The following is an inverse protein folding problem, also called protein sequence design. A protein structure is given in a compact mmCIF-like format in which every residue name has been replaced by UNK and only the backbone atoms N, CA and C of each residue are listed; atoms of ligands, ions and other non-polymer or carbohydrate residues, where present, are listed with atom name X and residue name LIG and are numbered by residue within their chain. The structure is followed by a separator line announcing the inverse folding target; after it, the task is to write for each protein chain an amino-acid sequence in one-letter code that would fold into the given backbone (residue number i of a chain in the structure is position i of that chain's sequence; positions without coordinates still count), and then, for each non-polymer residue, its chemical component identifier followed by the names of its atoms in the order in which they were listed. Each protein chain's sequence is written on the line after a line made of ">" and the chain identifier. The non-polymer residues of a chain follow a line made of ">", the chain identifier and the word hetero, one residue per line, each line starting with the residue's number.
data_IF_034780049454
#
_entry.id   IF_034780049454
#
_cell.length_a   1.000
_cell.length_b   1.000
_cell.length_c   1.000
_cell.angle_alpha   90.00
_cell.angle_beta   90.00
_cell.angle_gamma   90.00
#
_symmetry.space_group_name_H-M   'P 1'
#
loop_
_entity.id
_entity.type
_entity.pdbx_description
1 polymer ?
#
# COMPACT_ATOMS: atom_id res chain seq x y z
N UNK A 1 -61.50 17.87 23.44
CA UNK A 1 -61.24 16.74 23.69
C UNK A 1 -60.61 16.54 21.62
N UNK A 2 -59.84 16.07 21.80
CA UNK A 2 -59.03 15.54 20.46
C UNK A 2 -57.22 15.37 20.91
N UNK A 3 -57.26 14.40 21.46
CA UNK A 3 -56.03 13.39 21.84
C UNK A 3 -54.50 13.57 20.32
N UNK A 4 -53.48 14.33 20.85
CA UNK A 4 -52.15 13.40 20.20
C UNK A 4 -52.00 13.25 19.20
N UNK A 5 -50.87 13.76 18.62
CA UNK A 5 -49.60 12.49 18.77
C UNK A 5 -48.37 13.64 18.70
N UNK A 6 -47.37 13.60 18.97
CA UNK A 6 -45.93 14.11 18.88
C UNK A 6 -44.89 13.23 18.41
N UNK A 7 -44.98 13.64 16.96
CA UNK A 7 -44.13 13.24 15.64
C UNK A 7 -42.96 13.24 16.18
N UNK A 8 -42.07 12.29 17.12
CA UNK A 8 -40.66 12.20 17.25
C UNK A 8 -39.62 12.50 15.95
N UNK A 9 -38.69 13.80 16.18
CA UNK A 9 -37.46 14.12 15.42
C UNK A 9 -36.64 12.93 15.12
N UNK A 10 -36.36 12.76 13.94
CA UNK A 10 -35.55 11.70 13.18
C UNK A 10 -34.55 12.69 12.62
N UNK A 11 -33.63 13.01 13.14
CA UNK A 11 -32.27 13.73 12.74
C UNK A 11 -31.40 12.90 12.04
N UNK A 12 -31.86 12.60 10.49
CA UNK A 12 -31.02 12.07 10.13
C UNK A 12 -29.23 12.80 9.66
N UNK A 13 -28.86 12.74 10.99
CA UNK A 13 -27.46 13.51 10.43
C UNK A 13 -26.62 12.14 9.75
N UNK A 14 -25.68 12.61 8.44
CA UNK A 14 -25.31 11.68 7.39
C UNK A 14 -24.05 11.70 8.36
N UNK A 15 -23.77 10.75 8.71
CA UNK A 15 -22.35 10.18 8.89
C UNK A 15 -21.40 10.87 8.75
N UNK A 16 -20.52 11.80 8.96
CA UNK A 16 -19.46 12.48 8.27
C UNK A 16 -18.73 11.45 7.88
N UNK A 17 -18.55 10.76 6.66
CA UNK A 17 -17.29 10.69 5.98
C UNK A 17 -16.54 11.67 5.99
N UNK A 18 -15.52 10.45 6.63
CA UNK A 18 -13.63 11.30 7.12
C UNK A 18 -13.49 11.71 5.74
N UNK A 19 -13.45 12.94 5.73
CA UNK A 19 -12.32 13.48 4.16
C UNK A 19 -11.19 13.26 4.61
N UNK A 20 -10.62 11.43 3.75
CA UNK A 20 -8.82 12.01 3.52
C UNK A 20 -8.38 12.77 2.94
N UNK A 21 -7.59 13.63 4.00
CA UNK A 21 -7.01 14.43 3.34
C UNK A 21 -5.87 13.42 2.74
N UNK A 22 -5.76 13.87 1.73
CA UNK A 22 -4.42 13.44 0.76
C UNK A 22 -3.73 14.73 0.83
N UNK A 23 -2.20 14.65 1.28
CA UNK A 23 -1.40 15.26 1.37
C UNK A 23 -0.72 15.38 0.23
N UNK A 24 -0.59 15.82 -0.31
CA UNK A 24 0.08 16.30 -2.01
C UNK A 24 1.45 16.89 -2.13
N UNK A 25 1.84 17.15 -1.27
CA UNK A 25 2.95 17.87 -1.06
C UNK A 25 4.62 17.31 -1.50
N UNK A 26 4.72 16.24 -0.50
CA UNK A 26 5.99 15.85 -0.84
C UNK A 26 6.39 14.59 -1.75
N UNK A 27 6.62 13.89 -2.47
CA UNK A 27 6.55 13.15 -3.51
C UNK A 27 6.55 11.62 -2.30
N UNK A 28 5.87 10.79 -2.65
CA UNK A 28 6.02 9.49 -1.65
C UNK A 28 7.07 8.43 -2.84
N UNK A 29 8.45 8.63 -2.43
CA UNK A 29 9.24 7.53 -2.80
C UNK A 29 9.22 6.02 -2.60
N UNK A 30 10.17 4.93 -2.88
CA UNK A 30 10.81 4.41 -2.45
C UNK A 30 12.13 4.24 -2.15
N UNK A 31 12.28 4.77 -0.47
CA UNK A 31 14.04 4.95 -0.18
C UNK A 31 14.50 3.65 0.26
N UNK A 32 15.12 3.08 -0.76
CA UNK A 32 16.27 2.05 -0.05
C UNK A 32 17.70 2.15 -0.26
N UNK A 33 18.52 1.96 0.42
CA UNK A 33 20.26 2.29 0.91
C UNK A 33 20.77 2.39 -0.74
N UNK A 34 20.39 1.63 -1.88
CA UNK A 34 20.91 1.63 -2.94
C UNK A 34 19.83 2.43 -4.24
N UNK A 35 18.90 3.53 -3.66
CA UNK A 35 18.39 3.74 -4.65
C UNK A 35 17.32 4.72 -3.86
N UNK A 36 16.62 5.81 -4.50
CA UNK A 36 15.46 6.39 -3.95
C UNK A 36 14.87 6.73 -5.56
N UNK A 37 13.73 6.86 -5.62
CA UNK A 37 12.82 6.36 -6.83
C UNK A 37 11.03 6.57 -6.62
N UNK A 38 10.33 7.55 -7.90
CA UNK A 38 8.89 7.61 -7.98
C UNK A 38 8.75 6.64 -8.36
N UNK A 39 7.90 5.44 -8.28
CA UNK A 39 7.96 4.40 -8.77
C UNK A 39 6.46 4.56 -9.90
N UNK A 40 5.79 5.79 -9.96
CA UNK A 40 5.23 6.17 -11.06
C UNK A 40 5.57 6.99 -11.50
N UNK A 41 5.96 8.18 -11.45
CA UNK A 41 6.32 9.18 -12.42
C UNK A 41 8.50 8.63 -12.67
N UNK A 42 8.87 8.50 -12.21
CA UNK A 42 10.54 7.42 -12.70
C UNK A 42 10.10 6.06 -12.97
N UNK A 43 9.53 5.36 -12.62
CA UNK A 43 9.56 4.15 -12.41
C UNK A 43 10.89 3.17 -11.28
N UNK A 44 10.98 2.04 -11.58
CA UNK A 44 11.87 1.50 -10.70
C UNK A 44 13.57 1.99 -12.03
N UNK A 45 14.65 2.37 -11.11
CA UNK A 45 15.69 2.65 -12.13
C UNK A 45 16.36 1.43 -12.78
N UNK A 46 17.19 1.69 -14.21
CA UNK A 46 17.41 0.38 -14.58
C UNK A 46 19.15 -0.17 -13.47
N UNK A 47 19.80 0.87 -13.22
CA UNK A 47 20.76 0.25 -12.32
C UNK A 47 20.78 -0.76 -11.02
N UNK A 48 19.02 -0.92 -10.88
CA UNK A 48 18.80 -1.83 -10.24
C UNK A 48 18.22 -3.20 -10.43
N UNK A 49 17.53 -3.11 -12.08
CA UNK A 49 17.21 -4.24 -12.43
C UNK A 49 18.03 -5.23 -13.11
N UNK A 50 19.14 -6.03 -12.13
CA UNK A 50 19.53 -7.29 -12.69
C UNK A 50 18.46 -8.14 -13.32
N UNK A 51 19.41 -8.88 -14.13
CA UNK A 51 18.25 -9.95 -15.28
C UNK A 51 18.01 -10.80 -13.85
N UNK A 52 16.32 -11.22 -13.84
CA UNK A 52 16.40 -12.54 -13.19
C UNK A 52 16.88 -13.97 -13.12
N UNK A 53 17.47 -14.55 -12.27
CA UNK A 53 18.31 -16.05 -12.77
C UNK A 53 16.83 -16.71 -13.02
N UNK A 54 17.17 -17.42 -14.23
CA UNK A 54 16.22 -18.14 -14.96
C UNK A 54 16.23 -19.55 -13.68
N UNK A 55 14.58 -19.03 -13.71
CA UNK A 55 14.37 -20.77 -12.91
C UNK A 55 14.13 -19.91 -11.17
N UNK A 56 14.75 -19.12 -11.12
CA UNK A 56 14.55 -18.73 -9.66
C UNK A 56 13.24 -17.90 -9.45
N UNK A 57 12.53 -18.39 -8.46
CA UNK A 57 11.20 -17.13 -8.25
C UNK A 57 11.63 -16.62 -7.19
N UNK A 58 11.31 -15.65 -7.05
CA UNK A 58 11.72 -14.18 -6.33
C UNK A 58 10.51 -13.80 -5.25
N UNK A 59 10.22 -14.36 -4.14
CA UNK A 59 8.99 -13.96 -3.47
C UNK A 59 8.68 -12.45 -2.84
N UNK A 60 10.11 -12.08 -2.78
CA UNK A 60 10.20 -11.01 -2.06
C UNK A 60 9.50 -9.43 -2.67
N UNK A 61 8.81 -8.95 -2.25
CA UNK A 61 8.77 -7.49 -2.86
C UNK A 61 8.41 -6.14 -2.08
N UNK A 62 8.23 -4.95 -2.57
CA UNK A 62 8.09 -3.80 -1.67
C UNK A 62 6.51 -3.59 -2.46
N UNK A 63 5.99 -3.35 -1.29
CA UNK A 63 4.65 -2.89 -1.26
C UNK A 63 4.47 -1.18 -0.57
N UNK A 64 4.29 -0.50 -1.43
CA UNK A 64 3.65 1.10 -1.32
C UNK A 64 2.68 1.15 -1.09
N UNK A 65 1.69 1.91 0.07
CA UNK A 65 0.54 2.06 -0.01
C UNK A 65 0.61 4.30 -0.19
N UNK A 66 -0.96 4.25 -1.06
CA UNK A 66 -1.22 5.61 -1.40
C UNK A 66 -1.10 6.70 -0.31
N UNK A 67 -1.26 5.97 1.31
CA UNK A 67 -1.55 6.95 2.16
C UNK A 67 -1.06 6.33 3.80
N UNK A 68 -0.88 7.09 4.53
CA UNK A 68 -0.21 6.26 5.94
C UNK A 68 -0.78 5.00 5.83
N UNK A 69 -0.04 4.07 6.43
CA UNK A 69 -0.55 2.54 7.08
C UNK A 69 -1.62 2.67 8.01
N UNK A 70 -2.40 2.48 7.55
CA UNK A 70 -3.77 2.26 9.02
C UNK A 70 -3.45 0.64 8.88
N UNK A 71 -4.26 0.67 10.29
CA UNK A 71 -4.15 -1.37 10.77
C UNK A 71 -5.00 -2.18 10.01
N UNK A 72 -6.02 -1.72 9.17
CA UNK A 72 -7.10 -2.06 8.56
C UNK A 72 -5.92 -2.34 7.05
N UNK A 73 -5.65 -1.33 6.54
CA UNK A 73 -4.97 -1.55 5.46
C UNK A 73 -3.94 -3.09 5.41
N UNK A 74 -2.54 -2.82 6.48
CA UNK A 74 -1.90 -3.82 6.63
C UNK A 74 -2.90 -5.28 6.96
N UNK A 75 -3.41 -5.20 7.72
CA UNK A 75 -4.34 -6.78 7.83
C UNK A 75 -4.72 -7.16 6.54
N UNK A 76 -5.26 -6.04 5.75
CA UNK A 76 -5.84 -6.58 4.31
C UNK A 76 -4.29 -7.08 3.57
N UNK A 77 -3.25 -6.79 3.67
CA UNK A 77 -2.14 -7.15 2.68
C UNK A 77 -2.34 -8.55 3.20
N UNK A 78 -2.49 -8.90 4.53
CA UNK A 78 -1.67 -9.83 5.18
C UNK A 78 -3.09 -11.38 5.04
N UNK A 79 -4.57 -10.56 4.85
CA UNK A 79 -5.54 -11.80 4.71
C UNK A 79 -5.33 -12.09 2.96
N UNK A 80 -4.71 -11.07 2.18
CA UNK A 80 -4.51 -11.43 0.75
C UNK A 80 -3.37 -12.70 0.88
N UNK A 81 -2.56 -12.85 1.83
CA UNK A 81 -1.34 -13.74 1.38
C UNK A 81 -0.09 -12.70 1.24
N UNK A 82 -0.02 -11.84 1.90
CA UNK A 82 1.39 -11.10 2.06
C UNK A 82 1.51 -10.60 3.29
N UNK A 83 2.87 -11.87 3.47
CA UNK A 83 3.90 -11.44 5.05
C UNK A 83 4.86 -10.08 4.97
N UNK A 84 4.17 -9.20 6.15
CA UNK A 84 5.38 -8.18 5.70
C UNK A 84 6.76 -8.18 6.87
N UNK A 85 7.81 -8.05 6.33
CA UNK A 85 8.92 -8.04 6.58
C UNK A 85 9.62 -7.32 7.71
N UNK A 86 9.60 -5.95 7.14
CA UNK A 86 10.16 -4.60 7.31
C UNK A 86 9.27 -3.53 6.98
N UNK A 87 9.44 -2.70 7.35
CA UNK A 87 8.90 -1.13 6.95
C UNK A 87 10.30 -0.57 6.65
N UNK A 88 9.58 0.66 5.10
CA UNK A 88 10.54 1.29 4.18
C UNK A 88 9.83 3.14 5.03
N UNK A 89 10.71 4.19 4.62
CA UNK A 89 9.87 5.24 4.20
C UNK A 89 8.79 5.31 3.39
N UNK A 90 7.91 6.14 3.81
CA UNK A 90 7.17 6.86 2.20
C UNK A 90 5.84 5.24 2.27
N UNK A 91 5.40 5.13 3.36
CA UNK A 91 4.72 3.87 3.67
C UNK A 91 4.81 2.66 2.52
N UNK A 92 5.80 2.00 2.59
CA UNK A 92 6.30 1.25 2.01
C UNK A 92 6.76 0.11 2.91
N UNK A 93 6.74 -1.13 2.03
CA UNK A 93 6.90 -2.65 3.37
C UNK A 93 7.80 -3.27 2.28
N UNK A 94 8.87 -4.12 2.70
CA UNK A 94 9.24 -5.13 2.55
C UNK A 94 8.43 -6.69 2.42
N UNK A 95 7.71 -7.17 1.43
CA UNK A 95 6.93 -7.95 2.24
C UNK A 95 7.49 -9.35 1.29
N UNK A 96 7.16 -10.57 1.93
CA UNK A 96 7.03 -11.88 1.05
C UNK A 96 5.44 -12.33 0.63
N UNK A 97 5.43 -12.29 -0.66
CA UNK A 97 4.32 -12.86 -1.47
C UNK A 97 4.49 -13.88 -2.42
N UNK A 98 3.82 -14.54 -2.18
CA UNK A 98 3.68 -15.70 -3.66
C UNK A 98 2.80 -15.53 -4.90
N UNK A 99 2.83 -16.47 -5.83
CA UNK A 99 2.67 -15.42 -7.13
C UNK A 99 0.90 -15.71 -7.18
N UNK A 100 0.47 -16.54 -6.76
CA UNK A 100 -1.16 -16.25 -6.78
C UNK A 100 -1.90 -15.20 -6.10
N UNK A 101 -0.88 -14.75 -5.01
CA UNK A 101 -1.43 -13.63 -4.23
C UNK A 101 -1.44 -12.24 -4.60
N UNK A 102 -0.20 -12.13 -5.31
CA UNK A 102 0.85 -10.64 -6.28
C UNK A 102 -0.44 -10.04 -7.04
N UNK A 103 -1.43 -10.57 -8.01
CA UNK A 103 -2.14 -9.83 -8.21
C UNK A 103 -3.39 -9.36 -7.33
N UNK A 104 -3.79 -10.04 -6.58
CA UNK A 104 -4.73 -9.18 -5.31
C UNK A 104 -4.41 -8.12 -4.64
N UNK A 105 -3.13 -8.28 -4.06
CA UNK A 105 -2.47 -7.61 -3.41
C UNK A 105 -2.01 -6.19 -4.38
N UNK A 106 -1.80 -6.34 -5.85
CA UNK A 106 -1.70 -5.36 -6.69
C UNK A 106 -3.29 -4.57 -6.62
N UNK A 107 -4.19 -5.39 -6.80
CA UNK A 107 -5.38 -4.45 -7.12
C UNK A 107 -5.99 -3.52 -6.04
N UNK A 108 -5.52 -4.21 -4.43
CA UNK A 108 -6.00 -3.47 -3.74
C UNK A 108 -6.18 -1.77 -3.74
N UNK A 109 -7.06 -1.16 -3.40
CA UNK A 109 -7.00 0.27 -3.64
C UNK A 109 -6.05 1.13 -2.51
N UNK A 110 -5.67 0.79 -1.66
CA UNK A 110 -5.24 1.09 -0.52
C UNK A 110 -3.16 1.39 -1.40
N UNK A 111 -2.96 0.00 -1.72
CA UNK A 111 -2.18 -0.01 -2.55
C UNK A 111 -1.41 0.99 -4.00
N UNK A 112 -0.32 1.60 -3.42
CA UNK A 112 0.12 2.42 -5.40
C UNK A 112 0.71 1.87 -5.99
N UNK A 113 1.77 0.80 -5.21
CA UNK A 113 3.00 0.51 -6.14
C UNK A 113 3.28 -0.88 -5.59
N UNK A 114 3.57 -2.00 -6.27
CA UNK A 114 4.15 -3.34 -5.66
C UNK A 114 5.43 -3.86 -6.98
N UNK A 115 6.47 -3.64 -6.29
CA UNK A 115 7.96 -4.13 -7.42
C UNK A 115 8.80 -5.28 -6.33
N UNK A 116 9.16 -5.96 -7.61
CA UNK A 116 10.34 -6.98 -6.77
C UNK A 116 11.35 -6.11 -6.14
N UNK A 117 11.70 -6.78 -4.73
CA UNK A 117 12.25 -6.67 -3.62
C UNK A 117 13.56 -7.11 -4.15
N UNK A 118 14.62 -6.83 -4.62
CA UNK A 118 15.80 -7.23 -5.68
C UNK A 118 17.53 -7.32 -4.62
N UNK A 119 17.87 -8.32 -4.60
CA UNK A 119 19.21 -8.28 -3.84
C UNK A 119 20.20 -7.33 -3.83
N UNK A 120 20.49 -6.32 -5.09
CA UNK A 120 21.03 -4.77 -5.34
C UNK A 120 20.75 -3.99 -4.36
N UNK A 121 18.81 -3.84 -3.93
CA UNK A 121 18.66 -3.26 -2.76
C UNK A 121 19.58 -3.10 -1.57
N UNK A 122 19.76 -4.67 -0.97
CA UNK A 122 20.87 -4.79 0.55
C UNK A 122 22.01 -3.79 0.50
N UNK A 123 22.87 -3.95 -0.75
CA UNK A 123 23.79 -3.39 -0.80
C UNK A 123 24.08 -2.52 -1.53
N UNK A 124 24.57 -1.55 -0.53
CA UNK A 124 24.82 0.33 -1.53
C UNK A 124 26.03 0.59 -0.57
#
# INVERSE_FOLDING_TARGET
>A
MKKALLVVLLLFLPLSVSAFSFNTADGQFIRLHAATFDPIASGEPAAVREPELAGVVNPYHIVQLSSPSSQAAVAQLEQLGATLLGYLPDNAYIARIGDSALPRVRSLPAVRWVGPYRPAYKRA
#
